data_IF_225872218388
#
_entry.id   IF_225872218388
#
_cell.length_a   1.000
_cell.length_b   1.000
_cell.length_c   1.000
_cell.angle_alpha   90.00
_cell.angle_beta   90.00
_cell.angle_gamma   90.00
#
_symmetry.space_group_name_H-M   'P 1'
#
loop_
_entity.id
_entity.type
_entity.pdbx_description
1 polymer ?
#
# COMPACT_ATOMS: atom_id res chain seq x y z
N UNK A 1 9.90 -14.11 -7.14
CA UNK A 1 8.95 -13.19 -6.28
C UNK A 1 9.11 -12.29 -7.11
N UNK A 2 8.40 -11.31 -7.35
CA UNK A 2 8.21 -9.96 -8.12
C UNK A 2 8.26 -8.63 -7.16
N UNK A 3 9.25 -8.00 -7.85
CA UNK A 3 8.95 -6.43 -6.93
C UNK A 3 8.70 -5.82 -7.36
N UNK A 4 7.31 -4.72 -6.97
CA UNK A 4 6.61 -3.78 -7.49
C UNK A 4 7.33 -2.39 -7.19
N UNK A 5 7.85 -1.98 -7.32
CA UNK A 5 8.82 -0.55 -7.88
C UNK A 5 7.68 0.92 -7.63
N UNK A 6 6.83 0.48 -8.13
CA UNK A 6 5.78 1.66 -8.43
C UNK A 6 4.55 1.57 -7.16
N UNK A 7 4.55 0.59 -6.40
CA UNK A 7 3.90 0.89 -5.28
C UNK A 7 4.74 0.51 -3.78
N UNK A 8 3.74 1.80 -3.30
CA UNK A 8 4.36 1.40 -1.71
C UNK A 8 2.76 1.56 -0.97
N UNK A 9 2.91 0.69 0.16
CA UNK A 9 2.16 0.06 1.52
C UNK A 9 2.41 0.89 2.82
N UNK A 10 1.27 2.15 2.80
CA UNK A 10 1.03 2.63 4.11
C UNK A 10 0.86 1.70 5.12
N UNK A 11 1.01 1.53 6.44
CA UNK A 11 0.54 0.68 7.43
C UNK A 11 1.17 1.06 8.49
N UNK A 12 0.80 0.27 9.80
CA UNK A 12 1.40 0.27 10.85
C UNK A 12 1.33 -1.41 11.39
N UNK A 13 2.53 -2.10 12.28
CA UNK A 13 2.51 -3.35 12.50
C UNK A 13 1.34 -3.94 12.93
N UNK A 14 0.74 -3.33 13.64
CA UNK A 14 -0.67 -4.22 14.63
C UNK A 14 -1.88 -3.71 13.78
N UNK A 15 -1.54 -3.71 12.96
CA UNK A 15 -2.92 -2.70 12.51
C UNK A 15 -3.90 -4.34 11.59
N UNK A 16 -4.86 -4.78 12.09
CA UNK A 16 -5.04 -6.47 11.56
C UNK A 16 -5.37 -5.96 9.60
N UNK A 17 -6.11 -4.85 9.09
CA UNK A 17 -6.69 -4.63 7.85
C UNK A 17 -5.23 -4.63 6.56
N UNK A 18 -3.84 -3.84 7.64
CA UNK A 18 -2.84 -3.82 6.76
C UNK A 18 -1.96 -5.12 6.69
N UNK A 19 -2.43 -5.62 7.81
CA UNK A 19 -1.82 -7.55 7.97
C UNK A 19 -2.50 -8.38 7.19
N UNK A 20 -3.64 -8.14 6.59
CA UNK A 20 -4.49 -8.83 5.57
C UNK A 20 -3.88 -8.23 4.12
N UNK A 21 -3.65 -7.33 4.03
CA UNK A 21 -2.71 -6.73 2.58
C UNK A 21 -1.52 -7.14 2.46
N UNK A 22 -0.80 -7.56 3.65
CA UNK A 22 0.55 -7.73 3.62
C UNK A 22 0.67 -9.26 3.57
N UNK A 23 -0.41 -10.38 3.59
CA UNK A 23 -0.71 -11.24 3.54
C UNK A 23 -1.09 -11.55 2.45
N UNK A 24 -2.00 -10.92 1.25
CA UNK A 24 -2.22 -11.08 0.14
C UNK A 24 -0.96 -11.27 -0.64
N UNK A 25 -0.01 -9.92 -0.32
CA UNK A 25 1.07 -9.73 -1.04
C UNK A 25 2.18 -11.25 -0.98
N UNK A 26 2.19 -12.06 0.12
CA UNK A 26 2.89 -12.77 0.46
C UNK A 26 2.86 -13.62 -0.43
N UNK A 27 1.05 -13.97 -0.44
CA UNK A 27 0.34 -15.31 -1.63
C UNK A 27 0.99 -14.74 -2.88
N UNK A 28 0.94 -14.09 -3.33
CA UNK A 28 1.17 -13.50 -5.27
C UNK A 28 2.31 -13.42 -5.28
N UNK A 29 3.92 -13.71 -4.27
CA UNK A 29 5.04 -13.54 -4.46
C UNK A 29 5.54 -12.16 -5.10
N UNK A 30 4.94 -11.13 -4.14
CA UNK A 30 4.76 -9.49 -4.30
C UNK A 30 5.22 -8.71 -3.33
N UNK A 31 6.46 -8.18 -3.64
CA UNK A 31 6.84 -7.27 -2.82
C UNK A 31 6.99 -5.89 -3.35
N UNK A 32 6.66 -4.74 -2.28
CA UNK A 32 6.13 -3.50 -2.00
C UNK A 32 6.92 -3.00 -1.05
N UNK A 33 7.73 -1.50 -1.36
CA UNK A 33 7.92 -0.77 -0.15
C UNK A 33 6.82 -1.02 1.23
N UNK A 34 7.54 -0.82 1.96
CA UNK A 34 6.39 -0.82 3.51
C UNK A 34 6.51 0.33 4.25
N UNK A 35 5.93 1.38 4.00
CA UNK A 35 5.95 2.73 4.87
C UNK A 35 4.97 2.51 5.92
N UNK A 36 6.12 2.12 7.57
CA UNK A 36 5.20 2.58 8.74
C UNK A 36 4.85 3.67 9.21
N UNK A 37 3.95 3.89 9.04
CA UNK A 37 3.24 5.59 9.26
C UNK A 37 3.88 5.65 10.69
N UNK A 38 4.41 4.63 11.61
CA UNK A 38 4.93 5.15 13.16
C UNK A 38 5.74 4.88 13.09
N UNK A 39 6.92 4.46 12.32
CA UNK A 39 8.11 4.49 11.76
C UNK A 39 8.79 5.38 11.27
N UNK A 40 8.38 5.98 10.68
CA UNK A 40 9.28 7.30 10.15
C UNK A 40 7.83 8.29 9.84
N UNK A 41 8.04 9.77 10.59
CA UNK A 41 6.83 10.81 10.22
C UNK A 41 6.67 11.09 9.05
N UNK A 42 7.73 10.84 8.07
CA UNK A 42 7.79 11.60 6.73
C UNK A 42 6.24 10.61 5.96
N UNK A 43 6.02 9.41 6.33
CA UNK A 43 5.04 8.47 5.77
C UNK A 43 3.88 8.68 5.80
N UNK A 44 3.66 9.84 7.61
CA UNK A 44 2.04 9.86 8.01
C UNK A 44 2.36 11.05 7.63
N UNK A 45 3.11 11.69 6.84
CA UNK A 45 3.08 13.58 6.43
C UNK A 45 2.92 13.12 5.11
N UNK A 46 2.98 11.97 3.88
CA UNK A 46 2.54 12.15 2.89
C UNK A 46 1.48 11.90 2.99
N UNK A 47 1.03 10.51 3.81
CA UNK A 47 -0.08 9.88 3.74
C UNK A 47 -1.78 10.96 3.75
N UNK A 48 -0.94 12.06 4.97
CA UNK A 48 -1.95 13.45 5.60
C UNK A 48 -2.00 14.36 4.30
N UNK A 49 -1.02 14.44 3.85
CA UNK A 49 -0.80 15.19 2.22
C UNK A 49 -1.58 15.07 1.51
N UNK A 50 -1.53 13.70 1.15
CA UNK A 50 -2.47 13.69 -0.12
C UNK A 50 -4.36 12.98 -0.06
N UNK A 51 -4.42 12.72 1.13
CA UNK A 51 -5.52 11.59 1.62
C UNK A 51 -6.34 12.65 2.94
N UNK A 52 -5.60 13.61 3.40
CA UNK A 52 -6.39 14.31 4.72
C UNK A 52 -6.39 13.53 5.79
N UNK A 53 -6.63 12.18 5.64
CA UNK A 53 -6.45 10.77 6.92
C UNK A 53 -5.73 10.40 7.40
N UNK A 54 -5.57 9.77 8.20
CA UNK A 54 -4.33 8.68 8.90
C UNK A 54 -4.65 7.82 8.55
N UNK A 55 -5.91 7.19 8.08
CA UNK A 55 -6.62 5.74 8.06
C UNK A 55 -5.60 4.98 6.72
N UNK A 56 -5.06 3.42 7.37
CA UNK A 56 -4.22 2.46 6.19
C UNK A 56 -4.97 1.24 6.58
N UNK A 57 -4.64 0.28 6.04
CA UNK A 57 -3.83 0.52 4.64
C UNK A 57 -4.00 1.21 3.73
N UNK A 58 -3.33 1.85 2.91
CA UNK A 58 -3.33 2.69 2.19
C UNK A 58 -2.20 2.28 1.37
N UNK A 59 -2.74 1.66 -0.19
CA UNK A 59 -1.48 1.60 -1.59
C UNK A 59 -1.21 2.75 -2.25
N UNK A 60 -0.40 3.29 -2.18
CA UNK A 60 0.06 4.48 -3.25
C UNK A 60 0.84 4.16 -4.48
N UNK A 61 0.09 4.21 -5.95
CA UNK A 61 0.44 3.73 -7.22
C UNK A 61 1.25 4.82 -7.92
N UNK A 62 2.20 4.78 -7.93
CA UNK A 62 2.89 5.43 -8.90
C UNK A 62 2.86 5.66 -10.36
N UNK A 63 2.63 6.70 -10.71
CA UNK A 63 2.16 6.04 -12.70
C UNK A 63 3.16 7.63 -13.18
N UNK A 64 3.71 6.38 -14.34
CA UNK A 64 4.62 7.74 -15.40
C UNK A 64 4.25 9.24 -15.83
N UNK A 65 3.48 8.89 -16.07
CA UNK A 65 3.10 10.01 -16.72
C UNK A 65 1.37 10.57 -16.39
N UNK A 66 1.41 10.54 -14.88
CA UNK A 66 0.28 11.34 -14.48
C UNK A 66 0.40 11.30 -12.65
N UNK A 67 -0.50 12.00 -11.94
CA UNK A 67 -0.33 12.01 -10.20
C UNK A 67 -0.62 10.36 -9.84
N UNK A 68 0.41 10.35 -8.38
CA UNK A 68 0.14 9.35 -7.90
C UNK A 68 -1.14 8.97 -7.37
N UNK A 69 -1.73 7.79 -7.47
CA UNK A 69 -3.22 6.97 -7.19
C UNK A 69 -3.10 6.49 -5.39
N UNK A 70 -4.13 6.83 -5.06
CA UNK A 70 -4.05 6.73 -3.03
C UNK A 70 -4.83 5.83 -3.40
N UNK A 71 -5.02 4.16 -2.75
CA UNK A 71 -6.02 3.10 -3.02
C UNK A 71 -6.48 2.69 -1.85
N UNK A 72 -7.51 3.07 -0.74
CA UNK A 72 -7.42 2.82 0.44
C UNK A 72 -8.61 1.50 0.25
N UNK A 73 -8.65 1.40 1.58
CA UNK A 73 -9.95 0.07 2.22
C UNK A 73 -8.54 -1.03 1.43
N UNK A 74 -8.64 -1.99 3.13
CA UNK A 74 -8.10 -3.16 2.42
C UNK A 74 -8.82 -3.84 1.95
N UNK A 75 -9.79 -4.31 1.16
CA UNK A 75 -10.77 -4.92 -0.10
C UNK A 75 -10.12 -4.43 -1.13
N UNK A 76 -10.65 -3.24 -1.35
CA UNK A 76 -10.17 -3.09 -2.83
C UNK A 76 -8.61 -3.03 -2.93
N UNK A 77 -7.56 -2.56 -2.43
CA UNK A 77 -6.25 -3.09 -1.82
C UNK A 77 -5.87 -4.46 -2.30
N UNK A 78 -6.85 -5.21 -2.03
CA UNK A 78 -6.60 -6.75 -2.30
C UNK A 78 -6.68 -6.68 -3.86
N UNK A 79 -7.90 -6.59 -4.04
CA UNK A 79 -8.51 -6.80 -5.10
C UNK A 79 -7.90 -6.05 -6.08
N UNK A 80 -7.48 -5.01 -6.35
CA UNK A 80 -6.09 -4.43 -7.03
C UNK A 80 -4.94 -5.50 -7.60
N UNK A 81 -4.47 -5.84 -6.06
CA UNK A 81 -3.23 -6.85 -6.20
C UNK A 81 -3.20 -7.80 -6.64
N UNK A 82 -4.70 -8.73 -6.61
CA UNK A 82 -5.05 -9.74 -7.11
C UNK A 82 -5.17 -10.14 -8.67
N UNK A 83 -5.93 -8.48 -9.28
CA UNK A 83 -6.44 -8.35 -10.63
C UNK A 83 -4.94 -7.94 -11.62
N UNK A 84 -3.96 -7.43 -10.66
CA UNK A 84 -2.63 -7.32 -11.45
C UNK A 84 -1.70 -8.00 -11.63
N UNK A 85 -1.08 -9.17 -10.61
CA UNK A 85 -0.75 -10.08 -9.98
C UNK A 85 -1.03 -11.66 -10.38
N UNK A 86 -1.97 -11.79 -9.92
CA UNK A 86 -2.76 -12.97 -9.92
C UNK A 86 -2.17 -13.64 -11.73
N UNK A 87 -2.03 -15.09 -11.70
CA UNK A 87 -2.11 -15.74 -12.68
C UNK A 87 -3.66 -16.41 -13.56
#
# INVERSE_FOLDING_TARGET
MTHATDLALYHFDTCPYCFRVRRALGKLGVEVELRNIYGDPRHLRDLIDARGIKTVPVLRIQHENGPDEWLGESGDIVAYLQKRFAK
#
